data_IF_604602651823
#
_entry.id   IF_604602651823
#
_cell.length_a   1.000
_cell.length_b   1.000
_cell.length_c   1.000
_cell.angle_alpha   90.00
_cell.angle_beta   90.00
_cell.angle_gamma   90.00
#
_symmetry.space_group_name_H-M   'P 1'
#
loop_
_entity.id
_entity.type
_entity.pdbx_description
1 polymer ?
#
# COMPACT_ATOMS: atom_id res chain seq x y z
N UNK A 1 2.23 -4.90 -19.10
CA UNK A 1 2.67 -5.34 -17.72
C UNK A 1 1.94 -4.38 -16.56
N UNK A 2 1.20 -4.76 -15.88
CA UNK A 2 0.55 -3.74 -14.44
C UNK A 2 1.68 -4.34 -13.39
N UNK A 3 1.24 -3.08 -12.73
CA UNK A 3 2.38 -2.93 -11.54
C UNK A 3 1.60 -4.78 -10.43
N UNK A 4 0.42 -4.83 -10.21
CA UNK A 4 0.21 -5.99 -9.76
C UNK A 4 0.58 -7.50 -10.61
N UNK A 5 0.88 -7.32 -11.55
CA UNK A 5 1.50 -8.66 -12.29
C UNK A 5 2.33 -8.59 -12.28
N UNK A 6 3.45 -7.17 -12.10
CA UNK A 6 4.78 -7.67 -11.87
C UNK A 6 5.09 -7.51 -10.25
N UNK A 7 4.27 -7.54 -9.41
CA UNK A 7 4.28 -7.53 -7.50
C UNK A 7 4.28 -8.77 -7.64
N UNK A 8 3.54 -10.09 -8.46
CA UNK A 8 3.00 -10.60 -8.46
C UNK A 8 4.03 -12.01 -9.05
N UNK A 9 4.59 -11.95 -10.27
CA UNK A 9 5.74 -12.63 -10.86
C UNK A 9 6.86 -12.72 -9.86
N UNK A 10 7.56 -11.43 -9.07
CA UNK A 10 7.99 -11.04 -8.07
C UNK A 10 8.34 -12.18 -6.60
N UNK A 11 6.66 -12.08 -6.60
CA UNK A 11 5.94 -13.21 -5.20
C UNK A 11 6.60 -14.36 -5.71
N UNK A 12 5.70 -14.68 -6.35
CA UNK A 12 6.13 -16.49 -7.00
C UNK A 12 7.60 -16.79 -6.86
N UNK A 13 8.45 -16.24 -7.45
CA UNK A 13 9.82 -16.62 -7.44
C UNK A 13 10.04 -16.79 -5.72
N UNK A 14 9.69 -16.24 -4.58
CA UNK A 14 10.01 -15.88 -3.21
C UNK A 14 9.24 -16.57 -2.55
N UNK A 15 8.23 -17.59 -3.17
CA UNK A 15 7.48 -18.35 -2.32
C UNK A 15 8.09 -20.12 -1.96
N UNK A 16 7.30 -20.46 -0.86
CA UNK A 16 8.27 -21.54 -0.55
C UNK A 16 7.58 -23.24 -0.55
N UNK A 17 6.42 -23.00 -1.80
CA UNK A 17 5.36 -24.23 -2.21
C UNK A 17 5.27 -24.67 0.06
N UNK A 18 4.44 -23.51 0.07
CA UNK A 18 3.65 -23.77 1.61
C UNK A 18 2.27 -23.36 1.62
N UNK A 19 1.51 -23.86 2.27
CA UNK A 19 -0.05 -23.16 2.41
C UNK A 19 0.32 -21.90 3.72
N UNK A 20 -0.96 -21.55 3.69
CA UNK A 20 -1.02 -19.91 4.84
C UNK A 20 -0.90 -20.58 6.26
N UNK A 21 -0.32 -19.58 7.26
CA UNK A 21 -0.43 -20.07 8.29
C UNK A 21 -1.75 -19.24 9.12
N UNK A 22 -2.32 -18.42 8.53
CA UNK A 22 -3.71 -17.67 9.02
C UNK A 22 -3.91 -16.52 8.07
N UNK A 23 -5.12 -16.28 8.13
CA UNK A 23 -5.33 -14.53 7.54
C UNK A 23 -6.81 -14.21 7.99
N UNK A 24 -6.25 -12.95 8.70
CA UNK A 24 -7.10 -12.25 9.47
C UNK A 24 -7.32 -10.92 8.14
N UNK A 25 -8.99 -10.35 8.06
CA UNK A 25 -9.73 -9.62 8.02
C UNK A 25 -10.16 -8.23 8.87
N UNK A 26 -9.92 -7.90 9.25
CA UNK A 26 -10.57 -7.02 9.44
C UNK A 26 -10.77 -5.36 9.04
N UNK A 27 -11.56 -4.63 9.75
CA UNK A 27 -12.28 -4.04 9.25
C UNK A 27 -11.77 -2.69 8.36
N UNK A 28 -10.17 -2.19 9.10
CA UNK A 28 -8.92 -1.40 8.60
C UNK A 28 -8.11 -2.43 8.17
N UNK A 29 -7.59 -3.19 8.25
CA UNK A 29 -6.56 -3.82 7.67
C UNK A 29 -6.83 -5.25 7.43
N UNK A 30 -6.00 -5.89 6.17
CA UNK A 30 -5.93 -7.41 6.02
C UNK A 30 -4.54 -7.96 6.56
N UNK A 31 -4.18 -9.07 7.69
CA UNK A 31 -3.12 -9.25 7.90
C UNK A 31 -2.62 -11.28 7.23
N UNK A 32 -1.92 -11.46 6.28
CA UNK A 32 -1.37 -12.79 5.96
C UNK A 32 -0.48 -13.01 6.74
N UNK A 33 -0.67 -14.68 7.15
CA UNK A 33 0.88 -14.75 7.90
C UNK A 33 1.17 -16.08 7.41
N UNK A 34 2.22 -16.44 7.37
CA UNK A 34 3.03 -17.34 6.31
C UNK A 34 3.56 -18.75 6.89
N UNK A 35 3.53 -20.08 7.15
CA UNK A 35 4.41 -20.77 8.07
C UNK A 35 5.56 -20.47 8.31
N UNK A 36 6.42 -20.04 8.09
CA UNK A 36 7.40 -19.53 8.66
C UNK A 36 7.41 -18.23 9.84
N UNK A 37 5.92 -17.62 9.97
CA UNK A 37 5.59 -16.79 11.06
C UNK A 37 6.38 -15.22 10.31
N UNK A 38 6.29 -15.46 8.76
CA UNK A 38 6.71 -13.89 8.31
C UNK A 38 4.74 -13.24 7.76
N UNK A 39 4.78 -12.07 8.11
CA UNK A 39 3.79 -11.88 7.96
C UNK A 39 3.54 -9.89 6.92
N UNK A 40 2.68 -9.87 6.71
CA UNK A 40 1.97 -8.86 5.79
C UNK A 40 1.19 -8.25 5.95
N UNK A 41 0.50 -6.84 5.53
CA UNK A 41 -0.95 -5.94 5.49
C UNK A 41 -0.97 -5.55 4.73
N UNK A 42 -2.17 -5.05 4.43
CA UNK A 42 -2.87 -4.23 3.13
C UNK A 42 -4.23 -4.01 4.26
N UNK A 43 -4.28 -2.43 3.40
CA UNK A 43 -5.59 -1.90 3.85
C UNK A 43 -7.03 -2.66 3.32
N UNK A 44 -7.89 -2.56 4.41
CA UNK A 44 -8.92 -3.67 4.15
C UNK A 44 -10.29 -2.52 2.87
N UNK A 45 -10.53 -3.20 2.16
CA UNK A 45 -11.54 -2.34 0.96
C UNK A 45 -12.74 -2.12 2.17
N UNK A 46 -13.10 -0.63 1.74
CA UNK A 46 -15.02 -0.72 2.22
C UNK A 46 -15.43 -1.99 1.46
N UNK A 47 -16.59 -2.42 2.75
CA UNK A 47 -17.67 -3.69 1.57
C UNK A 47 -17.95 -2.89 0.69
N UNK A 48 -17.75 -3.63 -0.85
CA UNK A 48 -18.47 -3.36 -1.96
C UNK A 48 -20.31 -3.86 -1.65
N UNK A 49 -21.38 -3.17 -2.06
CA UNK A 49 -22.29 -3.57 -1.65
C UNK A 49 -22.95 -4.63 -2.57
N UNK A 50 -21.98 -5.54 -3.01
CA UNK A 50 -22.48 -6.50 -4.08
C UNK A 50 -23.26 -7.42 -3.22
N UNK A 51 -24.38 -7.29 -2.66
CA UNK A 51 -25.98 -8.63 -2.58
C UNK A 51 -25.13 -9.59 -1.82
N UNK A 52 -24.40 -10.39 -1.13
CA UNK A 52 -24.10 -11.50 -0.75
C UNK A 52 -22.99 -11.34 1.30
N UNK A 53 -23.92 -11.78 2.23
CA UNK A 53 -23.72 -11.89 3.34
C UNK A 53 -22.19 -12.64 3.35
N UNK A 54 -21.29 -13.30 2.59
CA UNK A 54 -20.51 -13.68 2.58
C UNK A 54 -19.17 -13.14 1.72
N UNK A 55 -18.57 -12.32 2.64
CA UNK A 55 -17.26 -11.19 1.87
C UNK A 55 -16.37 -12.26 1.24
N UNK A 56 -15.89 -13.30 1.23
CA UNK A 56 -14.70 -14.12 0.93
C UNK A 56 -14.74 -15.26 0.48
N UNK A 57 -15.36 -16.23 -0.53
CA UNK A 57 -15.94 -17.58 -0.56
C UNK A 57 -14.99 -18.30 0.11
N UNK A 58 -13.66 -18.21 0.21
CA UNK A 58 -12.67 -19.23 0.45
C UNK A 58 -12.77 -18.87 2.43
N UNK A 59 -13.64 -18.08 2.77
CA UNK A 59 -13.60 -17.93 4.38
C UNK A 59 -14.03 -19.37 5.00
N UNK A 60 -12.72 -19.55 6.00
CA UNK A 60 -13.20 -20.62 6.29
C UNK A 60 -11.94 -21.88 6.06
N UNK A 61 -11.39 -21.73 5.33
CA UNK A 61 -10.41 -22.95 3.99
C UNK A 61 -9.43 -21.84 3.53
N UNK A 62 -9.28 -20.28 3.67
CA UNK A 62 -8.70 -19.67 3.09
C UNK A 62 -6.74 -20.30 3.20
N UNK A 63 -6.36 -20.57 4.38
CA UNK A 63 -5.47 -20.72 5.19
C UNK A 63 -4.92 -22.06 4.38
N UNK A 64 -5.51 -22.87 3.68
CA UNK A 64 -5.64 -24.46 3.08
C UNK A 64 -4.83 -24.01 1.81
N UNK A 65 -4.59 -22.20 1.39
CA UNK A 65 -4.08 -22.00 -0.03
C UNK A 65 -2.49 -21.69 0.11
N UNK A 66 -2.06 -22.12 -1.43
CA UNK A 66 -0.71 -22.14 -1.44
C UNK A 66 -0.64 -20.98 -1.11
N UNK A 67 1.08 -20.33 -1.27
CA UNK A 67 1.59 -19.11 -0.65
C UNK A 67 1.62 -18.49 -2.61
N UNK A 68 1.60 -19.27 -3.86
CA UNK A 68 1.63 -19.04 -4.89
C UNK A 68 0.54 -18.31 -5.33
N UNK A 69 -0.50 -19.53 -5.31
CA UNK A 69 -1.79 -19.04 -5.08
C UNK A 69 -3.12 -17.90 -4.52
N UNK A 70 -2.20 -17.70 -3.32
CA UNK A 70 -2.86 -17.13 -3.13
C UNK A 70 -2.37 -15.16 -3.83
N UNK A 71 -1.07 -15.26 -4.16
CA UNK A 71 -0.54 -14.20 -5.30
C UNK A 71 -1.66 -13.57 -6.17
N UNK A 72 -2.27 -14.96 -6.78
CA UNK A 72 -3.46 -14.54 -7.63
C UNK A 72 -4.22 -13.82 -7.22
N UNK A 73 -4.52 -13.47 -6.27
CA UNK A 73 -5.34 -12.26 -5.76
C UNK A 73 -5.26 -11.23 -6.02
N UNK A 74 -3.89 -10.81 -6.53
CA UNK A 74 -3.30 -9.63 -6.78
C UNK A 74 -4.02 -9.00 -8.38
N UNK A 75 -4.59 -9.94 -8.96
CA UNK A 75 -5.18 -9.29 -10.02
C UNK A 75 -6.45 -9.59 -10.08
N UNK A 76 -7.38 -10.69 -8.63
CA UNK A 76 -8.60 -9.98 -8.70
C UNK A 76 -9.25 -8.75 -9.05
N UNK A 77 -10.43 -9.14 -9.55
CA UNK A 77 -11.70 -8.33 -9.76
C UNK A 77 -12.15 -7.80 -8.37
N UNK A 78 -12.09 -7.94 -7.41
CA UNK A 78 -12.38 -8.27 -6.12
C UNK A 78 -11.06 -7.56 -5.14
N UNK A 79 -11.27 -5.96 -5.09
CA UNK A 79 -10.65 -5.44 -4.04
C UNK A 79 -10.41 -5.99 -2.56
N UNK A 80 -11.51 -6.79 -1.87
CA UNK A 80 -10.87 -7.55 -0.73
C UNK A 80 -9.85 -8.54 -0.98
N UNK A 81 -9.79 -9.27 -2.50
CA UNK A 81 -9.40 -10.18 -2.81
C UNK A 81 -7.88 -9.83 -3.02
N UNK A 82 -7.53 -8.42 -3.86
CA UNK A 82 -6.42 -7.98 -4.09
C UNK A 82 -5.39 -7.80 -2.50
N UNK A 83 -6.47 -7.32 -1.64
CA UNK A 83 -5.63 -6.66 -0.58
C UNK A 83 -5.31 -8.04 0.22
N UNK A 84 -5.76 -9.34 0.15
CA UNK A 84 -5.39 -10.48 0.48
C UNK A 84 -3.75 -10.37 -0.19
N UNK A 85 -4.31 -10.53 -1.59
CA UNK A 85 -3.21 -10.85 -2.09
C UNK A 85 -1.72 -9.86 -1.98
N UNK A 86 -2.17 -8.67 -1.85
CA UNK A 86 -0.88 -7.62 -1.21
C UNK A 86 -0.24 -7.99 0.20
N UNK A 87 -1.00 -8.37 1.27
CA UNK A 87 -0.70 -8.38 2.15
C UNK A 87 0.19 -9.78 2.55
N UNK A 88 -0.38 -10.85 1.52
CA UNK A 88 0.59 -12.11 1.18
C UNK A 88 1.87 -11.46 0.29
N UNK A 89 1.81 -10.89 -0.46
CA UNK A 89 3.20 -10.32 -1.04
C UNK A 89 4.00 -9.72 -0.06
N UNK A 90 3.65 -8.21 0.59
CA UNK A 90 4.25 -8.68 1.66
C UNK A 90 4.81 -8.91 2.83
N UNK A 91 4.55 -10.42 2.78
CA UNK A 91 4.66 -11.02 4.00
C UNK A 91 5.62 -11.60 3.32
N UNK A 92 5.56 -12.57 1.87
CA UNK A 92 6.95 -13.03 1.45
C UNK A 92 7.58 -12.55 0.81
N UNK A 93 7.81 -11.14 0.50
CA UNK A 93 9.05 -10.14 0.56
C UNK A 93 10.03 -10.07 1.74
N UNK A 94 8.71 -9.92 3.05
CA UNK A 94 9.72 -9.68 3.76
C UNK A 94 10.70 -10.72 4.56
N UNK A 95 11.07 -12.00 3.42
CA UNK A 95 11.83 -12.47 3.74
C UNK A 95 13.25 -12.33 2.78
N UNK A 96 13.11 -11.33 2.05
CA UNK A 96 14.13 -10.84 1.43
C UNK A 96 15.36 -9.73 2.12
N UNK A 97 16.54 -10.14 2.64
CA UNK A 97 16.97 -9.14 3.15
C UNK A 97 17.57 -7.81 2.22
N UNK A 98 17.29 -6.63 2.93
CA UNK A 98 17.44 -5.33 1.97
C UNK A 98 17.89 -4.44 2.77
N UNK A 99 18.58 -3.37 2.69
CA UNK A 99 18.47 -2.14 3.31
C UNK A 99 17.27 -0.83 3.29
N UNK A 100 17.37 -0.55 4.44
CA UNK A 100 16.26 0.59 4.56
C UNK A 100 16.60 1.51 5.04
N UNK A 101 16.71 2.67 4.77
CA UNK A 101 16.45 3.92 5.42
C UNK A 101 15.95 4.28 6.69
N UNK A 102 16.37 4.87 7.81
CA UNK A 102 16.03 5.18 8.46
C UNK A 102 15.40 6.66 8.76
N UNK A 103 15.34 6.99 7.94
CA UNK A 103 14.83 8.42 7.16
C UNK A 103 13.40 8.23 7.69
N UNK A 104 12.93 9.30 8.28
CA UNK A 104 11.22 10.00 7.47
C UNK A 104 11.00 9.94 6.26
N UNK A 105 10.00 9.18 6.06
CA UNK A 105 9.52 8.91 4.65
C UNK A 105 9.22 10.56 3.80
N UNK A 106 8.64 11.74 4.04
CA UNK A 106 8.09 12.62 4.21
C UNK A 106 9.01 13.33 3.88
N UNK A 107 10.58 13.43 5.04
CA UNK A 107 11.58 14.17 5.22
C UNK A 107 12.68 13.91 3.93
N UNK A 108 12.30 12.67 3.36
CA UNK A 108 13.45 12.18 1.82
C UNK A 108 13.08 12.47 0.79
N UNK A 109 11.52 13.47 0.55
CA UNK A 109 10.96 13.79 -0.37
C UNK A 109 11.82 15.21 -0.33
N UNK A 110 11.91 15.82 0.16
CA UNK A 110 12.93 16.98 0.42
C UNK A 110 11.95 18.02 0.14
N UNK A 111 10.99 18.07 0.26
CA UNK A 111 10.13 19.42 -0.11
C UNK A 111 10.19 20.72 -0.14
N UNK A 112 10.41 21.89 -1.31
CA UNK A 112 10.93 22.91 -0.86
C UNK A 112 9.67 23.49 -0.91
N UNK A 113 9.41 24.88 -1.02
CA UNK A 113 8.14 26.33 -1.05
C UNK A 113 7.75 25.96 -2.44
N UNK A 114 9.04 26.07 -3.35
CA UNK A 114 8.85 26.56 -4.47
C UNK A 114 8.04 25.09 -5.49
N UNK A 115 8.09 23.96 -4.77
CA UNK A 115 7.58 22.90 -5.46
C UNK A 115 5.70 22.81 -5.76
N UNK A 116 5.45 22.24 -6.43
CA UNK A 116 3.85 21.31 -6.75
C UNK A 116 3.75 20.62 -6.18
N UNK A 117 3.21 20.22 -4.84
CA UNK A 117 3.22 18.93 -4.34
C UNK A 117 1.12 18.53 -4.80
N UNK A 118 1.77 16.87 -4.93
CA UNK A 118 0.26 16.30 -5.15
C UNK A 118 0.03 15.06 -4.62
N UNK A 119 -1.36 15.81 -3.24
CA UNK A 119 -1.42 14.05 -2.08
C UNK A 119 -2.05 13.18 -2.96
N UNK A 120 -2.03 12.24 -3.21
CA UNK A 120 -2.95 11.03 -3.90
C UNK A 120 -3.50 10.25 -2.76
N UNK A 121 -4.59 10.67 -2.09
CA UNK A 121 -4.75 9.79 -0.65
C UNK A 121 -4.77 10.86 0.48
N UNK A 122 -5.36 11.46 1.44
CA UNK A 122 -5.06 11.76 2.11
C UNK A 122 -4.70 11.70 3.58
N UNK A 123 -3.64 11.84 4.04
CA UNK A 123 -2.76 11.79 5.52
C UNK A 123 -2.74 12.86 5.51
N UNK A 124 -4.25 12.76 6.90
CA UNK A 124 -4.18 13.82 7.77
C UNK A 124 -2.72 14.09 8.94
N UNK A 125 -2.24 13.44 9.31
CA UNK A 125 -1.21 13.73 9.94
C UNK A 125 -0.29 14.22 8.88
N UNK A 126 0.41 14.19 7.89
CA UNK A 126 1.20 14.45 7.29
C UNK A 126 1.06 16.00 6.54
N UNK A 127 0.06 16.68 6.27
CA UNK A 127 -0.64 17.38 5.69
C UNK A 127 0.16 18.90 6.07
N UNK A 128 -0.03 18.91 7.80
CA UNK A 128 0.77 20.44 8.34
C UNK A 128 1.30 20.07 8.63
N UNK A 129 2.43 19.54 8.38
CA UNK A 129 3.91 19.34 8.13
C UNK A 129 4.49 19.47 6.34
N UNK A 130 3.65 19.24 5.79
CA UNK A 130 4.09 19.72 4.25
C UNK A 130 3.48 21.19 3.96
N UNK A 131 2.21 21.55 4.58
CA UNK A 131 1.64 23.11 4.06
C UNK A 131 2.95 24.10 4.75
N UNK A 132 3.80 23.64 5.77
CA UNK A 132 4.52 24.73 6.83
C UNK A 132 5.89 24.43 5.64
N UNK A 133 5.61 23.79 4.87
CA UNK A 133 7.01 23.83 4.00
C UNK A 133 6.89 25.49 2.79
N UNK A 134 5.72 25.97 2.93
CA UNK A 134 5.21 26.77 2.27
C UNK A 134 4.81 26.30 0.08
N UNK A 135 5.06 25.06 0.11
CA UNK A 135 4.93 24.50 -0.85
C UNK A 135 3.36 24.85 -1.12
N UNK A 136 2.71 24.38 -2.80
CA UNK A 136 1.82 24.13 -3.08
C UNK A 136 1.12 22.87 -3.33
N UNK A 137 0.20 22.86 -2.26
CA UNK A 137 -0.24 20.88 -2.03
C UNK A 137 -1.63 21.25 -2.11
N UNK A 138 -1.96 20.19 -3.73
CA UNK A 138 -3.41 19.64 -3.86
C UNK A 138 -3.28 18.39 -3.12
N UNK A 139 -4.81 18.21 -2.60
CA UNK A 139 -4.51 16.95 -1.81
C UNK A 139 -6.07 16.00 -2.80
N UNK A 140 -5.90 15.20 -3.67
CA UNK A 140 -6.72 14.06 -4.24
C UNK A 140 -7.45 12.86 -3.09
N UNK A 141 -8.81 12.78 -3.33
CA UNK A 141 -8.91 11.63 -2.42
C UNK A 141 -10.36 11.03 -2.99
N UNK A 142 -10.81 9.84 -2.61
CA UNK A 142 -11.98 9.26 -3.26
C UNK A 142 -13.11 9.76 -2.57
N UNK A 143 -12.46 9.57 -0.78
CA UNK A 143 -13.56 10.76 -0.13
C UNK A 143 -13.70 11.80 0.38
N UNK A 144 -14.73 12.30 -0.75
CA UNK A 144 -14.43 14.43 -1.07
C UNK A 144 -15.13 14.70 -0.08
N UNK A 145 -15.53 13.86 0.96
CA UNK A 145 -16.16 15.12 2.51
C UNK A 145 -14.68 15.29 3.38
N UNK A 146 -13.82 14.83 2.97
CA UNK A 146 -12.49 14.94 3.77
C UNK A 146 -12.06 16.49 3.58
N UNK A 147 -11.18 17.09 4.47
CA UNK A 147 -11.58 18.80 4.17
C UNK A 147 -10.27 18.72 3.40
N UNK A 148 -10.15 20.07 2.33
CA UNK A 148 -9.22 20.56 1.54
C UNK A 148 -8.94 19.07 0.06
N UNK A 149 -9.66 18.51 -0.15
CA UNK A 149 -9.74 17.79 -1.21
C UNK A 149 -10.21 18.46 -2.40
N UNK A 150 -9.69 18.39 -3.41
CA UNK A 150 -9.50 19.33 -4.77
C UNK A 150 -10.10 17.66 -5.33
N UNK A 151 -11.18 17.98 -6.96
CA UNK A 151 -11.57 17.21 -7.45
C UNK A 151 -10.57 16.10 -8.10
N UNK A 152 -11.28 14.91 -8.01
CA UNK A 152 -10.40 13.63 -8.67
C UNK A 152 -9.82 13.80 -9.93
N UNK A 153 -11.18 14.24 -10.76
CA UNK A 153 -11.08 14.30 -12.19
C UNK A 153 -9.74 15.39 -12.31
N UNK A 154 -8.75 16.13 -11.79
CA UNK A 154 -8.00 16.87 -12.30
C UNK A 154 -6.89 16.36 -11.98
N UNK A 155 -6.94 14.76 -11.33
CA UNK A 155 -5.49 14.13 -11.11
C UNK A 155 -4.71 14.37 -12.14
N UNK A 156 -5.05 13.87 -13.35
CA UNK A 156 -4.27 13.47 -14.97
C UNK A 156 -3.32 15.03 -15.10
N UNK A 157 -4.10 16.13 -14.79
CA UNK A 157 -3.24 17.60 -15.28
C UNK A 157 -2.81 17.86 -14.11
N UNK A 158 -2.83 17.88 -12.72
CA UNK A 158 -1.89 17.99 -11.36
C UNK A 158 -1.10 17.23 -11.35
N UNK A 159 -1.20 15.72 -11.68
CA UNK A 159 0.06 14.69 -11.94
C UNK A 159 1.21 14.92 -13.20
N UNK A 160 0.82 15.42 -13.74
CA UNK A 160 1.61 15.68 -15.01
C UNK A 160 2.32 17.30 -14.50
N UNK A 161 1.62 17.65 -13.93
CA UNK A 161 2.33 19.30 -13.96
C UNK A 161 3.22 19.49 -12.08
N UNK A 162 3.01 18.02 -11.53
CA UNK A 162 3.73 18.24 -9.83
C UNK A 162 5.16 17.87 -9.86
N UNK A 163 5.97 18.20 -8.95
CA UNK A 163 7.30 18.42 -9.00
C UNK A 163 7.44 17.09 -8.08
N UNK A 164 6.64 17.13 -6.54
CA UNK A 164 6.87 15.90 -6.00
C UNK A 164 4.98 15.37 -5.79
N UNK A 165 5.19 13.90 -6.32
CA UNK A 165 3.85 13.07 -5.67
C UNK A 165 3.64 12.17 -4.77
N UNK A 166 2.69 12.15 -3.66
CA UNK A 166 2.94 11.67 -2.62
C UNK A 166 1.40 10.50 -2.95
N UNK A 167 1.52 9.43 -3.30
CA UNK A 167 0.61 8.27 -3.79
C UNK A 167 0.36 7.29 -2.25
N UNK A 168 -0.75 7.07 -2.11
CA UNK A 168 -1.38 6.20 -1.66
C UNK A 168 -1.15 4.63 -1.90
N UNK A 169 -0.50 3.53 -1.21
CA UNK A 169 -0.65 2.29 -1.72
C UNK A 169 -1.57 2.01 -1.92
N UNK A 170 -3.33 2.26 -1.53
CA UNK A 170 -4.43 1.66 -1.70
C UNK A 170 -4.28 1.53 -2.95
N UNK A 171 -4.17 2.32 -4.11
CA UNK A 171 -3.99 1.95 -5.03
C UNK A 171 -3.98 0.99 -5.94
N UNK A 172 -3.13 0.17 -5.30
CA UNK A 172 -2.66 -1.18 -5.83
C UNK A 172 -4.28 -2.08 -5.59
N UNK A 173 -4.95 -1.58 -4.27
CA UNK A 173 -6.02 -2.42 -3.81
C UNK A 173 -7.34 -2.03 -4.63
N UNK A 174 -7.03 -1.18 -5.13
CA UNK A 174 -8.56 -0.53 -5.90
C UNK A 174 -8.35 -0.12 -7.14
N UNK A 175 -6.95 -0.94 -7.95
CA UNK A 175 -7.07 -0.85 -9.41
C UNK A 175 -6.91 0.35 -10.19
N UNK A 176 -6.39 1.74 -9.43
CA UNK A 176 -5.74 2.87 -9.86
C UNK A 176 -4.55 3.21 -9.94
N UNK A 177 -3.80 2.53 -9.36
CA UNK A 177 -2.46 2.66 -9.41
C UNK A 177 -1.67 3.31 -11.13
N UNK A 178 -1.95 1.76 -11.56
CA UNK A 178 -1.21 2.09 -12.57
C UNK A 178 -1.61 3.08 -13.59
N UNK A 179 -2.65 3.84 -14.09
CA UNK A 179 -3.52 5.54 -14.55
C UNK A 179 -3.06 6.34 -13.52
N UNK A 180 -2.51 5.78 -12.38
CA UNK A 180 -2.27 7.54 -11.27
C UNK A 180 -0.76 7.68 -11.99
N UNK A 181 -0.45 6.51 -12.44
CA UNK A 181 1.20 6.50 -12.81
C UNK A 181 1.86 6.98 -13.91
N UNK A 182 0.73 6.80 -14.64
CA UNK A 182 0.58 7.04 -16.18
C UNK A 182 0.58 8.47 -16.56
N UNK A 183 0.45 9.43 -15.40
CA UNK A 183 0.33 10.55 -15.68
C UNK A 183 1.04 11.36 -14.76
N UNK A 184 2.61 10.98 -14.35
CA UNK A 184 3.20 11.48 -14.16
C UNK A 184 4.57 11.51 -14.98
N UNK A 185 4.94 13.18 -15.28
CA UNK A 185 5.55 13.05 -16.11
C UNK A 185 6.84 14.36 -15.96
N UNK A 186 6.71 15.27 -14.79
CA UNK A 186 8.13 16.12 -14.58
C UNK A 186 8.65 16.00 -13.04
N UNK A 187 7.73 15.28 -12.70
CA UNK A 187 8.28 14.55 -10.88
C UNK A 187 9.52 14.25 -10.47
N UNK A 188 10.22 15.27 -9.57
CA UNK A 188 11.69 15.28 -9.26
C UNK A 188 11.90 14.00 -8.14
N UNK A 189 10.39 14.01 -7.67
CA UNK A 189 10.51 12.59 -6.71
C UNK A 189 8.95 12.54 -6.17
N UNK A 190 8.58 10.70 -5.82
CA UNK A 190 7.50 10.60 -6.29
C UNK A 190 7.83 9.42 -4.65
N UNK A 191 6.58 9.12 -3.96
CA UNK A 191 6.45 7.95 -2.93
C UNK A 191 5.53 7.40 -2.80
N UNK A 192 5.39 6.26 -3.45
CA UNK A 192 4.39 5.52 -2.82
C UNK A 192 3.85 5.07 -1.09
N UNK A 193 3.36 5.42 -0.53
CA UNK A 193 3.08 5.79 1.02
C UNK A 193 2.07 4.73 1.23
N UNK A 194 2.25 4.63 2.56
CA UNK A 194 1.15 3.77 3.95
C UNK A 194 1.63 1.84 4.10
N UNK A 195 1.02 1.76 5.18
CA UNK A 195 1.46 0.09 5.67
C UNK A 195 0.87 -0.87 4.80
N UNK A 196 0.28 -0.77 3.61
CA UNK A 196 0.22 -1.77 2.82
C UNK A 196 0.90 -1.60 1.67
N UNK A 197 2.02 -0.76 1.20
CA UNK A 197 3.20 -0.66 0.50
C UNK A 197 4.58 -1.72 0.35
N UNK A 198 4.12 -2.46 -0.85
CA UNK A 198 5.13 -3.40 -1.82
C UNK A 198 6.58 -2.99 -1.46
N UNK A 199 7.55 -2.90 -0.31
CA UNK A 199 8.75 -2.27 -0.36
C UNK A 199 9.58 -3.02 -1.03
N UNK A 200 9.19 -3.17 -2.51
CA UNK A 200 9.80 -3.96 -3.36
C UNK A 200 10.15 -3.06 -4.29
N UNK A 201 11.52 -2.30 -4.98
CA UNK A 201 11.95 -1.28 -5.73
C UNK A 201 11.67 -2.19 -6.95
N UNK A 202 12.30 -3.07 -7.52
CA UNK A 202 12.27 -3.77 -8.78
C UNK A 202 10.52 -3.80 -9.23
N UNK A 203 9.53 -4.11 -8.43
CA UNK A 203 8.08 -3.68 -8.98
C UNK A 203 7.98 -2.19 -9.52
N UNK A 204 8.77 -1.18 -9.28
CA UNK A 204 8.29 0.13 -9.69
C UNK A 204 10.19 0.54 -10.64
N UNK A 205 10.61 -0.01 -11.17
CA UNK A 205 11.72 0.13 -11.52
C UNK A 205 11.74 0.83 -12.39
N UNK A 206 11.04 0.59 -13.28
CA UNK A 206 10.23 1.34 -14.94
C UNK A 206 9.19 2.40 -14.53
N UNK A 207 9.05 2.95 -13.84
CA UNK A 207 8.10 3.93 -13.11
C UNK A 207 8.81 5.32 -12.77
N UNK A 208 7.77 6.10 -12.66
CA UNK A 208 8.54 7.80 -11.87
C UNK A 208 8.36 7.98 -10.09
N UNK A 209 7.95 6.36 -9.60
CA UNK A 209 8.48 6.41 -8.25
C UNK A 209 9.89 6.47 -8.20
N UNK A 210 9.86 7.29 -7.11
CA UNK A 210 11.36 6.89 -7.00
C UNK A 210 11.72 6.70 -5.29
N UNK A 211 10.49 6.68 -4.56
CA UNK A 211 10.73 6.08 -3.25
C UNK A 211 9.56 4.78 -2.61
N UNK A 212 9.53 3.95 -1.83
CA UNK A 212 8.72 3.19 -1.92
C UNK A 212 8.64 3.17 -0.14
N UNK A 213 7.61 3.70 0.50
CA UNK A 213 7.45 3.82 2.11
C UNK A 213 6.75 3.00 2.68
N UNK A 214 6.85 1.50 3.29
CA UNK A 214 5.64 1.14 3.99
C UNK A 214 6.09 0.70 5.17
N UNK A 215 5.77 -0.90 5.44
CA UNK A 215 5.82 -1.06 6.83
C UNK A 215 6.15 -2.58 6.82
N UNK A 216 7.28 -3.16 7.61
CA UNK A 216 7.17 -4.45 8.27
C UNK A 216 6.29 -4.71 9.47
N UNK A 217 6.06 -6.44 10.12
CA UNK A 217 5.47 -6.80 10.68
C UNK A 217 6.40 -7.49 11.85
N UNK A 218 6.37 -6.18 13.15
CA UNK A 218 7.05 -6.57 14.11
C UNK A 218 6.81 -8.09 15.02
N UNK A 219 5.32 -7.89 15.50
CA UNK A 219 4.41 -8.67 16.03
C UNK A 219 3.66 -9.23 15.95
N UNK A 220 3.70 -10.51 14.79
CA UNK A 220 2.57 -10.85 13.91
C UNK A 220 1.68 -10.74 15.22
N UNK A 221 1.81 -12.22 16.59
CA UNK A 221 0.35 -12.20 17.12
C UNK A 221 -0.41 -10.90 17.49
N UNK A 222 -0.06 -10.05 18.11
CA UNK A 222 -0.73 -8.40 18.35
C UNK A 222 -1.04 -8.27 17.30
N UNK A 223 -0.87 -7.77 16.28
CA UNK A 223 -1.33 -7.06 15.02
C UNK A 223 -2.58 -7.93 14.47
N UNK A 224 -2.08 -8.92 14.23
CA UNK A 224 -3.31 -10.48 14.09
C UNK A 224 -4.75 -9.64 15.32
N UNK A 225 -4.62 -9.64 16.34
CA UNK A 225 -5.95 -9.42 17.55
C UNK A 225 -6.12 -7.86 17.28
N UNK A 226 -5.04 -7.25 16.98
CA UNK A 226 -6.19 -5.59 16.41
C UNK A 226 -6.23 -5.56 15.30
N UNK A 227 -6.40 -6.09 14.39
CA UNK A 227 -6.60 -6.25 13.15
C UNK A 227 -8.53 -6.71 13.15
N UNK A 228 -8.01 -7.96 13.85
CA UNK A 228 -9.36 -9.04 14.33
C UNK A 228 -10.22 -8.28 15.39
N UNK A 229 -9.58 -7.23 15.89
CA UNK A 229 -10.77 -6.41 16.70
C UNK A 229 -11.37 -4.75 16.30
N UNK A 230 -10.60 -4.71 14.71
CA UNK A 230 -11.02 -3.44 13.69
C UNK A 230 -9.79 -2.47 14.43
N UNK A 231 -8.67 -2.91 14.90
CA UNK A 231 -8.11 -1.40 14.76
C UNK A 231 -7.54 -1.19 13.56
N UNK A 232 -7.06 0.11 13.74
CA UNK A 232 -6.54 0.99 12.46
C UNK A 232 -4.55 1.04 13.12
N UNK A 233 -4.19 2.10 11.66
CA UNK A 233 -2.83 2.47 12.06
C UNK A 233 -2.44 2.89 12.96
N UNK A 234 -2.84 3.53 13.48
CA UNK A 234 -2.18 4.37 15.31
C UNK A 234 -1.91 3.06 16.34
N UNK A 235 -3.04 2.27 16.45
CA UNK A 235 -2.93 1.04 17.30
C UNK A 235 -1.50 -0.13 16.72
N UNK A 236 -1.62 0.04 15.32
CA UNK A 236 -0.64 -0.72 14.80
C UNK A 236 0.88 -0.29 14.81
N UNK A 237 1.18 0.72 14.74
CA UNK A 237 2.30 1.36 14.42
C UNK A 237 3.42 0.87 15.58
N UNK A 238 3.21 0.97 16.48
CA UNK A 238 3.88 -0.02 17.85
C UNK A 238 4.45 -1.44 17.30
N UNK A 239 3.55 -2.07 16.66
CA UNK A 239 3.97 -3.39 16.27
C UNK A 239 4.37 -3.76 14.64
N UNK A 240 4.66 -2.61 14.06
CA UNK A 240 5.46 -2.01 12.81
C UNK A 240 6.52 -1.35 12.97
N UNK A 241 7.29 -1.68 12.05
CA UNK A 241 8.20 -1.13 11.66
C UNK A 241 8.26 -0.58 9.98
N UNK A 242 8.37 0.89 10.36
CA UNK A 242 8.38 1.69 9.12
C UNK A 242 9.65 2.26 8.64
N UNK A 243 9.54 1.14 7.00
CA UNK A 243 11.01 1.44 6.20
C UNK A 243 10.52 2.08 4.80
N UNK A 244 11.68 2.65 4.86
CA UNK A 244 11.84 3.69 3.29
C UNK A 244 12.89 2.85 2.26
N UNK A 245 12.67 2.63 1.20
CA UNK A 245 13.66 2.53 0.19
C UNK A 245 13.40 3.18 -0.91
N UNK A 246 14.51 3.26 -2.08
CA UNK A 246 14.77 4.42 -3.30
C UNK A 246 14.58 3.45 -4.65
N UNK A 247 13.86 3.37 -5.61
CA UNK A 247 13.81 2.80 -6.48
C UNK A 247 14.72 3.11 -7.89
#
# INVERSE_FOLDING_TARGET
MTIAQTIKEIGEKLCKDKKLADVRIGLGYTCVELKDGAAGIAWTPNRNAASSCTHLPKAGSIQDTFEQDILQLLESDNHLERAIGLAAFNAVYSRKEQQYSDAEAISMLNIQAADHVVMVGHFAPVIPRIKKTGCTLDVLDLNSAKPGIVDIRSAPDLLASCDVAIITSTSIINDTIDNLLSHLQRNRAAVLLGPSTPVCPEAFANTRITQLSGSRVKETELLKRIISQGGGTMLMKKHLEFVSVAV
#
